data_IF_230466267170
#
_entry.id   IF_230466267170
#
_cell.length_a   1.000
_cell.length_b   1.000
_cell.length_c   1.000
_cell.angle_alpha   90.00
_cell.angle_beta   90.00
_cell.angle_gamma   90.00
#
_symmetry.space_group_name_H-M   'P 1'
#
loop_
_entity.id
_entity.type
_entity.pdbx_description
1 polymer ?
#
# COMPACT_ATOMS: atom_id res chain seq x y z
N UNK A 1 -0.14 -4.55 -7.15
CA UNK A 1 0.43 -4.00 -8.28
C UNK A 1 2.08 -4.50 -8.21
N UNK A 2 2.62 -4.16 -6.62
CA UNK A 2 4.14 -3.71 -6.53
C UNK A 2 4.66 -5.60 -6.91
N UNK A 3 3.95 -6.72 -6.91
CA UNK A 3 4.77 -7.83 -7.74
C UNK A 3 4.79 -7.64 -8.56
N UNK A 4 3.99 -7.11 -9.58
CA UNK A 4 4.22 -7.29 -11.15
C UNK A 4 5.10 -5.97 -11.38
N UNK A 5 5.30 -4.88 -10.91
CA UNK A 5 6.37 -4.08 -11.22
C UNK A 5 7.43 -4.55 -10.64
N UNK A 6 7.83 -5.88 -9.65
CA UNK A 6 9.42 -6.24 -9.40
C UNK A 6 9.20 -7.28 -10.31
N UNK A 7 8.78 -8.44 -10.95
CA UNK A 7 8.51 -8.82 -12.16
C UNK A 7 9.23 -8.15 -13.10
N UNK A 8 8.25 -7.02 -13.76
CA UNK A 8 8.66 -6.51 -14.86
C UNK A 8 10.01 -5.56 -14.98
N UNK A 9 10.88 -5.59 -13.82
CA UNK A 9 12.00 -5.20 -13.97
C UNK A 9 12.99 -6.07 -13.67
N UNK A 10 12.70 -7.49 -13.23
CA UNK A 10 13.56 -8.90 -13.31
C UNK A 10 13.83 -9.01 -14.53
N UNK A 11 12.46 -9.31 -15.52
CA UNK A 11 12.18 -9.82 -16.55
C UNK A 11 11.89 -9.30 -17.94
N UNK A 12 11.52 -7.53 -17.53
CA UNK A 12 11.80 -6.46 -18.90
C UNK A 12 10.17 -6.89 -19.10
N UNK A 13 9.25 -5.72 -18.47
CA UNK A 13 7.88 -5.84 -18.86
C UNK A 13 7.68 -5.96 -19.86
N UNK A 14 7.81 -6.02 -21.23
CA UNK A 14 7.51 -6.95 -22.51
C UNK A 14 7.78 -8.52 -22.56
N UNK A 15 8.17 -9.09 -21.61
CA UNK A 15 8.61 -10.73 -21.59
C UNK A 15 7.23 -11.07 -20.79
N UNK A 16 6.21 -10.10 -19.94
CA UNK A 16 5.03 -10.35 -18.89
C UNK A 16 4.07 -10.90 -19.83
N UNK A 17 3.33 -11.66 -19.86
CA UNK A 17 2.25 -12.04 -20.38
C UNK A 17 0.73 -11.46 -19.81
N UNK A 18 1.08 -10.44 -18.62
CA UNK A 18 -0.22 -9.90 -17.81
C UNK A 18 0.18 -8.12 -18.05
N UNK A 19 -1.08 -7.57 -17.55
CA UNK A 19 -0.75 -6.05 -17.48
C UNK A 19 -1.38 -5.74 -16.37
N UNK A 20 -1.31 -4.72 -16.09
CA UNK A 20 -1.70 -4.35 -14.82
C UNK A 20 -2.83 -2.87 -15.90
N UNK A 21 -4.02 -3.35 -14.94
CA UNK A 21 -5.51 -2.41 -14.95
C UNK A 21 -5.80 -1.80 -13.89
N UNK A 22 -5.51 -0.43 -14.17
CA UNK A 22 -5.74 0.89 -12.38
C UNK A 22 -7.53 0.58 -12.86
N UNK A 23 -8.16 0.17 -11.83
CA UNK A 23 -9.69 0.80 -11.82
C UNK A 23 -9.56 2.30 -11.12
N UNK A 24 -10.89 3.00 -12.11
CA UNK A 24 -11.11 3.99 -11.23
C UNK A 24 -11.97 4.91 -10.99
N UNK A 25 -12.74 6.29 -11.09
CA UNK A 25 -13.84 6.60 -10.64
C UNK A 25 -14.71 6.35 -9.44
N UNK A 26 -13.66 6.11 -8.48
CA UNK A 26 -14.51 5.56 -7.14
C UNK A 26 -14.56 4.17 -7.11
N UNK A 27 -14.45 3.70 -8.01
CA UNK A 27 -14.81 2.41 -7.71
C UNK A 27 -14.27 0.78 -6.42
N UNK A 28 -15.30 0.20 -5.74
CA UNK A 28 -14.19 -0.18 -4.46
C UNK A 28 -13.59 -1.00 -5.14
N UNK A 29 -13.20 -1.73 -6.04
CA UNK A 29 -12.04 -2.18 -6.56
C UNK A 29 -10.92 -1.13 -6.53
N UNK A 30 -11.02 -0.10 -6.32
CA UNK A 30 -9.92 0.77 -6.69
C UNK A 30 -9.19 1.31 -5.08
N UNK A 31 -9.42 0.25 -3.90
CA UNK A 31 -8.96 0.76 -2.95
C UNK A 31 -7.59 0.74 -2.65
N UNK A 32 -7.60 1.86 -2.32
CA UNK A 32 -6.01 2.34 -1.78
C UNK A 32 -5.85 1.79 0.25
N UNK A 33 -4.84 0.87 0.23
CA UNK A 33 -4.55 0.42 1.06
C UNK A 33 -3.48 1.02 1.76
N UNK A 34 -3.36 2.06 3.34
CA UNK A 34 -1.78 1.76 3.88
C UNK A 34 -1.04 1.44 4.58
N UNK A 35 0.19 0.90 4.39
CA UNK A 35 1.06 0.44 5.72
C UNK A 35 1.51 1.44 7.07
N UNK A 36 1.22 1.08 8.75
CA UNK A 36 1.35 1.38 9.30
C UNK A 36 2.29 0.93 10.35
N UNK A 37 2.77 1.93 10.87
CA UNK A 37 3.58 1.30 12.22
C UNK A 37 3.19 2.06 13.60
N UNK A 38 3.33 1.36 14.85
CA UNK A 38 3.16 1.92 15.98
C UNK A 38 4.16 1.68 16.96
N UNK A 39 4.21 2.28 18.22
CA UNK A 39 5.02 1.70 18.92
C UNK A 39 3.83 1.28 20.14
N UNK A 40 4.25 -0.11 20.68
CA UNK A 40 4.14 -0.92 21.44
C UNK A 40 3.46 -0.32 23.08
N UNK A 41 2.48 -0.08 23.64
CA UNK A 41 1.66 0.77 25.27
C UNK A 41 3.05 -0.34 25.83
N UNK A 42 3.49 -1.42 26.49
CA UNK A 42 4.19 -2.26 26.86
C UNK A 42 5.76 -2.57 26.47
N UNK A 43 5.64 -1.58 25.21
CA UNK A 43 7.69 -2.38 25.53
C UNK A 43 8.41 -1.01 26.36
N UNK A 44 9.36 -2.12 26.39
CA UNK A 44 10.68 -1.28 27.04
C UNK A 44 11.66 -0.59 26.17
N UNK A 45 11.44 -0.11 24.94
CA UNK A 45 12.45 0.69 24.40
C UNK A 45 11.58 1.72 23.36
N UNK A 46 10.66 2.58 24.27
CA UNK A 46 10.04 3.10 23.43
C UNK A 46 10.34 4.52 22.35
N UNK A 47 11.33 5.16 23.18
CA UNK A 47 12.30 6.10 22.72
C UNK A 47 12.89 6.10 21.59
N UNK A 48 13.46 4.53 21.10
CA UNK A 48 14.08 4.15 20.16
C UNK A 48 13.17 3.89 19.27
N UNK A 49 12.02 3.37 19.90
CA UNK A 49 10.69 2.85 18.62
C UNK A 49 9.98 4.23 18.14
N UNK A 50 9.75 5.22 19.02
CA UNK A 50 9.79 6.14 18.39
C UNK A 50 10.15 6.82 17.19
N UNK A 51 12.09 6.76 18.04
CA UNK A 51 12.73 7.55 16.76
C UNK A 51 12.76 6.70 15.59
N UNK A 52 12.68 5.22 15.26
CA UNK A 52 12.48 4.44 14.38
C UNK A 52 11.31 4.65 13.40
N UNK A 53 9.79 4.62 14.19
CA UNK A 53 8.69 5.16 13.30
C UNK A 53 8.70 6.43 13.09
N UNK A 54 9.48 7.65 13.85
CA UNK A 54 9.84 9.17 12.86
C UNK A 54 10.47 8.69 11.97
N UNK A 55 11.58 7.82 12.00
CA UNK A 55 12.86 7.71 10.59
C UNK A 55 11.79 6.85 9.21
N UNK A 56 11.09 6.10 9.88
CA UNK A 56 9.97 5.06 8.67
C UNK A 56 8.98 6.78 7.85
N UNK A 57 8.85 8.12 8.58
CA UNK A 57 8.04 8.98 8.09
C UNK A 57 9.13 9.79 7.50
N UNK A 58 10.43 9.58 7.55
CA UNK A 58 11.53 10.85 6.85
C UNK A 58 11.56 10.34 5.70
N UNK A 59 12.43 11.58 4.99
CA UNK A 59 12.72 11.32 3.45
C UNK A 59 13.84 10.26 3.51
N UNK A 60 14.50 10.01 4.28
CA UNK A 60 15.56 8.95 4.07
C UNK A 60 14.85 7.50 4.27
N UNK A 61 13.84 7.24 5.19
CA UNK A 61 12.95 6.20 5.27
C UNK A 61 12.33 6.38 4.08
N UNK A 62 11.38 6.68 3.93
CA UNK A 62 10.52 6.70 2.07
C UNK A 62 11.18 6.97 1.34
N UNK A 63 12.73 7.17 0.92
CA UNK A 63 12.87 6.67 0.03
C UNK A 63 14.01 5.32 0.06
N UNK A 64 14.17 4.97 0.89
CA UNK A 64 14.33 3.44 0.92
C UNK A 64 13.51 2.65 0.91
N UNK A 65 12.20 2.46 0.98
CA UNK A 65 10.89 2.13 0.56
C UNK A 65 10.87 2.06 -0.54
N UNK A 66 10.62 3.39 -1.14
CA UNK A 66 10.33 3.05 -2.88
C UNK A 66 11.11 2.28 -3.69
N UNK A 67 12.61 2.78 -3.46
CA UNK A 67 13.66 2.19 -4.08
C UNK A 67 13.18 0.81 -4.24
N UNK A 68 12.91 0.08 -3.64
CA UNK A 68 12.81 -1.47 -3.61
C UNK A 68 11.46 -1.94 -3.73
N UNK A 69 10.50 -1.10 -3.47
CA UNK A 69 9.46 -1.19 -3.88
C UNK A 69 8.44 -0.27 -4.34
N UNK A 70 7.28 -0.85 -5.48
CA UNK A 70 6.96 0.41 -6.43
C UNK A 70 5.23 0.20 -5.13
N UNK A 71 5.45 1.35 -4.31
CA UNK A 71 4.57 1.77 -3.31
C UNK A 71 4.76 3.29 -3.64
N UNK A 72 3.46 4.02 -3.69
CA UNK A 72 3.30 5.57 -2.94
C UNK A 72 4.06 5.97 -1.89
N UNK A 73 5.49 6.74 -2.10
CA UNK A 73 5.48 7.43 -0.83
C UNK A 73 4.37 8.32 -0.32
N UNK A 74 4.42 8.63 1.24
CA UNK A 74 3.61 9.35 2.24
C UNK A 74 3.68 10.86 1.51
N UNK A 75 5.36 11.15 1.47
CA UNK A 75 6.06 12.52 0.97
C UNK A 75 5.96 12.56 -0.47
N UNK A 76 5.75 13.87 -0.62
CA UNK A 76 5.72 14.59 -1.74
C UNK A 76 7.47 14.84 -2.80
N UNK A 77 8.09 14.91 -1.63
CA UNK A 77 9.76 15.03 -1.91
C UNK A 77 10.49 13.70 -1.99
N UNK A 78 9.59 12.61 -2.26
CA UNK A 78 10.19 11.31 -2.45
C UNK A 78 9.71 11.16 -3.58
N UNK A 79 10.72 10.16 -4.44
CA UNK A 79 10.17 9.67 -6.24
C UNK A 79 10.50 8.33 -6.38
N UNK A 80 9.52 7.36 -6.27
CA UNK A 80 9.58 6.02 -6.67
C UNK A 80 10.51 5.70 -8.18
N UNK A 81 11.40 5.45 -8.16
CA UNK A 81 12.22 4.57 -9.32
C UNK A 81 10.84 3.95 -10.39
N UNK A 82 10.10 2.96 -10.11
CA UNK A 82 9.06 2.55 -10.32
C UNK A 82 7.90 3.43 -11.74
N UNK A 83 7.79 2.85 -12.63
CA UNK A 83 7.07 4.12 -13.68
C UNK A 83 5.72 3.46 -13.04
N UNK A 84 5.33 3.78 -11.90
CA UNK A 84 3.66 3.94 -11.30
C UNK A 84 2.75 5.31 -12.16
N UNK A 85 1.33 4.72 -12.34
CA UNK A 85 0.43 5.74 -12.22
C UNK A 85 0.59 6.46 -11.65
N UNK A 86 0.40 8.00 -11.66
CA UNK A 86 0.30 8.83 -10.57
C UNK A 86 -0.83 8.48 -9.72
N UNK A 87 -0.23 8.65 -8.26
CA UNK A 87 -1.48 8.65 -7.47
C UNK A 87 -2.90 9.61 -7.25
N UNK A 88 -2.66 10.97 -8.20
CA UNK A 88 -3.81 11.50 -8.16
C UNK A 88 -5.20 10.94 -9.34
N UNK A 89 -4.07 10.11 -10.07
CA UNK A 89 -5.24 9.45 -11.06
C UNK A 89 -5.77 8.28 -10.83
N UNK A 90 -5.59 7.47 -9.66
CA UNK A 90 -5.81 6.48 -9.04
C UNK A 90 -7.45 6.63 -8.80
N UNK A 91 -7.74 7.84 -8.54
CA UNK A 91 -9.27 8.28 -8.50
C UNK A 91 -10.12 7.51 -6.89
N UNK A 92 -9.02 6.83 -5.99
CA UNK A 92 -9.68 5.71 -5.20
C UNK A 92 -10.68 5.99 -4.36
N UNK A 93 -11.75 5.35 -3.71
CA UNK A 93 -13.09 5.99 -3.01
C UNK A 93 -12.33 6.13 -1.74
N UNK A 94 -12.75 7.26 -1.20
CA UNK A 94 -12.58 7.72 0.35
C UNK A 94 -13.29 6.83 1.10
N UNK A 95 -12.56 5.77 1.99
CA UNK A 95 -13.15 4.89 2.93
C UNK A 95 -12.88 5.96 4.21
N UNK A 96 -13.63 5.24 5.21
CA UNK A 96 -13.75 5.48 6.65
C UNK A 96 -13.08 4.69 7.29
N UNK A 97 -12.54 4.66 8.32
CA UNK A 97 -12.41 3.60 9.34
C UNK A 97 -13.26 2.59 9.50
N UNK A 98 -12.72 1.47 9.27
CA UNK A 98 -13.25 -0.05 8.82
C UNK A 98 -13.79 -0.20 10.65
N UNK A 99 -14.91 -0.84 10.97
CA UNK A 99 -15.21 -1.31 12.76
C UNK A 99 -15.35 -2.57 12.54
N UNK A 100 -15.07 -3.33 13.71
CA UNK A 100 -15.43 -5.11 14.16
C UNK A 100 -16.83 -5.32 13.22
N UNK A 101 -17.45 -4.62 13.24
CA UNK A 101 -18.99 -5.18 12.63
C UNK A 101 -18.91 -5.44 11.14
N UNK A 102 -17.71 -3.95 10.49
CA UNK A 102 -17.59 -3.97 8.66
C UNK A 102 -17.43 -5.21 8.69
N UNK A 103 -15.74 -5.70 9.50
CA UNK A 103 -15.16 -7.03 9.35
C UNK A 103 -16.14 -7.98 9.40
N UNK A 104 -17.05 -8.13 10.32
CA UNK A 104 -17.88 -9.50 10.59
C UNK A 104 -18.28 -9.93 9.38
N UNK A 105 -19.03 -8.62 8.95
CA UNK A 105 -19.94 -8.43 7.89
C UNK A 105 -19.30 -8.80 6.37
N UNK A 106 -17.65 -8.11 6.35
CA UNK A 106 -17.37 -8.69 5.01
C UNK A 106 -16.77 -10.25 5.04
N UNK A 107 -16.87 -11.01 6.27
CA UNK A 107 -16.64 -12.53 6.34
C UNK A 107 -17.44 -13.12 6.21
N UNK A 108 -18.83 -12.58 6.64
CA UNK A 108 -19.84 -13.42 5.79
C UNK A 108 -20.18 -13.41 4.64
N UNK A 109 -19.97 -12.67 3.49
CA UNK A 109 -19.93 -12.09 2.27
C UNK A 109 -19.21 -13.15 1.84
N UNK A 110 -18.40 -13.03 2.26
CA UNK A 110 -16.80 -14.03 1.87
C UNK A 110 -17.58 -15.67 1.57
N UNK A 111 -17.97 -15.75 2.99
CA UNK A 111 -18.96 -17.88 3.06
C UNK A 111 -20.12 -17.71 2.41
N UNK A 112 -20.55 -16.76 2.08
CA UNK A 112 -22.02 -16.72 1.12
C UNK A 112 -21.60 -16.94 -0.37
N UNK A 113 -20.59 -16.14 -0.56
CA UNK A 113 -19.86 -16.52 -2.08
C UNK A 113 -19.03 -17.59 -2.43
N UNK A 114 -19.03 -18.31 -1.17
CA UNK A 114 -18.20 -19.59 -1.44
C UNK A 114 -16.81 -19.71 -1.72
N UNK A 115 -16.06 -18.64 -1.23
CA UNK A 115 -14.87 -18.01 -1.03
C UNK A 115 -13.82 -18.48 0.08
N UNK A 116 -14.78 -18.96 1.32
CA UNK A 116 -13.76 -19.85 2.09
C UNK A 116 -14.02 -21.52 1.83
#
# INVERSE_FOLDING_TARGET
NYYWYTLAKEKGAENLKTRLYFIRHQDPGALVTYSGAAVLKGSKNKEEAKKFVDFLASKEGQQAFVSVRAEYPLRTDVVSPFNMEPYAKLEAPVVSATTAEDKDNANKLIEEAGLK
#
